data_IF_506885295085
#
_entry.id   IF_506885295085
#
_cell.length_a   1.000
_cell.length_b   1.000
_cell.length_c   1.000
_cell.angle_alpha   90.00
_cell.angle_beta   90.00
_cell.angle_gamma   90.00
#
_symmetry.space_group_name_H-M   'P 1'
#
loop_
_entity.id
_entity.type
_entity.pdbx_description
1 polymer ?
#
# COMPACT_ATOMS: atom_id res chain seq x y z
N UNK A 1 15.71 55.93 5.86
CA UNK A 1 15.41 54.60 5.71
C UNK A 1 14.14 54.85 5.55
N UNK A 2 13.00 55.22 4.35
CA UNK A 2 11.90 55.43 4.26
C UNK A 2 11.09 53.82 4.31
N UNK A 3 10.71 53.33 4.86
CA UNK A 3 9.76 52.19 5.44
C UNK A 3 8.57 52.73 4.75
N UNK A 4 8.01 52.27 3.29
CA UNK A 4 6.82 52.58 2.97
C UNK A 4 5.93 51.04 3.34
N UNK A 5 5.46 51.23 4.13
CA UNK A 5 3.80 50.56 4.53
C UNK A 5 3.24 50.23 3.64
N UNK A 6 3.16 49.82 2.35
CA UNK A 6 2.07 49.58 1.87
C UNK A 6 1.06 48.97 2.53
N UNK A 7 -0.05 50.19 2.87
CA UNK A 7 -1.96 49.10 2.92
C UNK A 7 -1.99 48.69 2.10
N UNK A 8 -2.46 47.19 2.36
CA UNK A 8 -2.70 46.70 1.07
C UNK A 8 -4.21 47.00 1.23
N UNK A 9 -5.19 47.52 0.84
CA UNK A 9 -6.49 47.66 0.48
C UNK A 9 -7.61 45.99 -0.08
N UNK A 10 -7.66 45.68 0.92
CA UNK A 10 -8.56 44.22 0.46
C UNK A 10 -9.64 44.82 -0.15
N UNK A 11 -9.26 44.48 -1.41
CA UNK A 11 -10.80 44.48 -2.51
C UNK A 11 -11.62 43.26 -2.79
N UNK A 12 -12.48 42.97 -2.93
CA UNK A 12 -13.37 41.62 -2.94
C UNK A 12 -12.68 41.03 -3.97
N UNK A 13 -11.77 41.22 -5.19
CA UNK A 13 -11.04 40.79 -5.56
C UNK A 13 -9.56 40.06 -5.41
N UNK A 14 -9.09 41.05 -4.94
CA UNK A 14 -8.05 40.04 -3.93
C UNK A 14 -8.07 39.24 -2.94
N UNK A 15 -9.19 39.66 -2.08
CA UNK A 15 -9.56 38.48 -1.20
C UNK A 15 -9.52 37.32 -2.18
N UNK A 16 -10.66 36.97 -3.04
CA UNK A 16 -11.37 35.69 -4.00
C UNK A 16 -9.85 35.07 -4.13
N UNK A 17 -8.64 35.83 -4.82
CA UNK A 17 -7.41 35.71 -5.26
C UNK A 17 -6.42 34.89 -3.91
N UNK A 18 -6.52 35.37 -2.91
CA UNK A 18 -5.80 34.74 -1.83
C UNK A 18 -6.34 33.47 -1.08
N UNK A 19 -7.81 33.25 -1.25
CA UNK A 19 -8.57 32.10 -0.73
C UNK A 19 -7.85 30.82 -1.81
N UNK A 20 -7.97 31.42 -3.34
CA UNK A 20 -7.68 30.24 -4.13
C UNK A 20 -6.37 29.86 -4.27
N UNK A 21 -5.40 31.20 -3.63
CA UNK A 21 -3.66 30.63 -3.19
C UNK A 21 -3.71 29.95 -1.96
N UNK A 22 -4.39 29.96 -1.11
CA UNK A 22 -4.71 29.13 0.27
C UNK A 22 -4.90 27.78 -0.08
N UNK A 23 -6.28 27.61 -0.62
CA UNK A 23 -6.86 26.23 -1.41
C UNK A 23 -5.60 25.59 -1.67
N UNK A 24 -5.50 26.05 -3.14
CA UNK A 24 -3.68 25.24 -3.54
C UNK A 24 -3.13 25.02 -2.79
N UNK A 25 -2.43 25.85 -1.92
CA UNK A 25 -1.80 25.74 -0.66
C UNK A 25 -2.13 24.97 0.20
N UNK A 26 -3.07 24.49 0.51
CA UNK A 26 -3.82 23.39 1.64
C UNK A 26 -3.72 22.05 0.78
N UNK A 27 -4.01 22.08 -0.50
CA UNK A 27 -4.17 21.12 -1.41
C UNK A 27 -2.81 20.31 -1.57
N UNK A 28 -1.64 21.45 -2.35
CA UNK A 28 -0.56 21.05 -2.51
C UNK A 28 0.28 20.52 -0.75
N UNK A 29 0.04 20.94 0.62
CA UNK A 29 0.72 20.56 1.48
C UNK A 29 -0.34 19.24 1.84
N UNK A 30 -1.58 18.90 1.78
CA UNK A 30 -2.47 17.25 1.87
C UNK A 30 -1.60 16.58 0.92
N UNK A 31 -0.95 16.73 -0.48
CA UNK A 31 -0.52 16.11 -0.95
C UNK A 31 0.95 15.80 -0.83
N UNK A 32 2.01 16.56 0.00
CA UNK A 32 2.81 16.60 0.25
C UNK A 32 3.02 15.93 1.72
N UNK A 33 1.75 15.93 2.33
CA UNK A 33 1.61 14.77 3.39
C UNK A 33 1.56 13.18 3.05
N UNK A 34 0.86 13.18 1.82
CA UNK A 34 0.39 11.93 1.66
C UNK A 34 2.24 11.02 1.00
N UNK A 35 2.85 10.66 2.01
CA UNK A 35 3.78 9.45 1.27
C UNK A 35 3.76 9.07 0.27
N UNK A 36 5.01 9.80 -0.55
CA UNK A 36 4.92 9.49 -1.77
C UNK A 36 5.38 8.06 -2.32
N UNK A 37 5.84 7.07 -1.46
CA UNK A 37 5.26 5.60 -1.42
C UNK A 37 3.83 5.10 -1.84
N UNK A 38 2.58 5.76 -1.71
CA UNK A 38 1.50 5.18 -2.17
C UNK A 38 1.34 5.54 -3.88
N UNK A 39 1.68 4.66 -4.31
CA UNK A 39 1.84 3.98 -6.19
C UNK A 39 0.05 4.24 -6.23
N UNK A 40 -0.27 4.79 -7.02
CA UNK A 40 -1.66 5.00 -6.88
C UNK A 40 -1.94 3.79 -7.81
N UNK A 41 -2.35 2.56 -6.62
CA UNK A 41 -2.20 1.28 -7.84
C UNK A 41 -3.36 0.44 -7.66
N UNK A 42 -3.16 -0.58 -8.53
CA UNK A 42 -4.66 -1.47 -9.09
C UNK A 42 -5.74 -1.70 -7.90
N UNK A 43 -4.92 -1.82 -6.47
CA UNK A 43 -5.92 -1.61 -5.12
C UNK A 43 -6.69 -0.94 -5.28
N UNK A 44 -7.03 0.22 -5.60
CA UNK A 44 -7.74 1.39 -5.40
C UNK A 44 -9.37 1.72 -5.88
N UNK A 45 -8.92 0.51 -7.37
CA UNK A 45 -9.94 0.38 -8.32
C UNK A 45 -10.89 -1.22 -8.47
N UNK A 46 -10.07 -1.85 -7.04
CA UNK A 46 -10.57 -3.28 -7.03
C UNK A 46 -10.82 -3.57 -5.58
N UNK A 47 -12.56 -4.24 -5.50
CA UNK A 47 -12.36 -4.08 -4.37
C UNK A 47 -11.56 -5.16 -3.40
N UNK A 48 -10.75 -5.41 -2.76
CA UNK A 48 -9.72 -6.56 -2.05
C UNK A 48 -10.41 -6.92 -0.86
N UNK A 49 -11.45 -6.58 -0.27
CA UNK A 49 -12.28 -7.16 0.82
C UNK A 49 -13.68 -8.42 0.20
N UNK A 50 -13.31 -8.54 -1.19
CA UNK A 50 -13.68 -9.57 -1.22
C UNK A 50 -13.27 -10.69 -2.00
N UNK A 51 -13.27 -12.34 -1.81
CA UNK A 51 -12.14 -13.51 -2.42
C UNK A 51 -12.23 -13.02 -3.82
N UNK A 52 -12.97 -13.07 -4.87
CA UNK A 52 -13.04 -12.36 -6.31
C UNK A 52 -12.30 -11.11 -6.26
N UNK A 53 -12.28 -9.93 -5.45
CA UNK A 53 -11.38 -8.86 -5.78
C UNK A 53 -9.75 -9.12 -5.43
N UNK A 54 -9.56 -10.30 -4.46
CA UNK A 54 -8.37 -10.50 -4.17
C UNK A 54 -7.86 -11.04 -5.50
N UNK A 55 -8.50 -12.71 -5.98
CA UNK A 55 -8.02 -12.93 -7.33
C UNK A 55 -7.93 -11.97 -8.06
N UNK A 56 -8.75 -11.01 -8.29
CA UNK A 56 -8.66 -10.04 -9.77
C UNK A 56 -7.24 -9.21 -9.30
N UNK A 57 -6.96 -8.62 -8.24
CA UNK A 57 -5.82 -8.07 -8.37
C UNK A 57 -4.45 -9.06 -8.56
N UNK A 58 -4.77 -10.05 -7.82
CA UNK A 58 -3.77 -11.08 -8.11
C UNK A 58 -3.04 -11.58 -9.85
N UNK A 59 -3.96 -11.40 -10.27
CA UNK A 59 -3.71 -11.84 -12.10
C UNK A 59 -3.84 -10.52 -12.86
N UNK A 60 -4.59 -9.23 -11.91
CA UNK A 60 -3.57 -8.15 -12.69
C UNK A 60 -1.88 -7.86 -12.65
N UNK A 61 -1.39 -8.46 -11.82
CA UNK A 61 0.04 -8.54 -11.26
C UNK A 61 0.84 -9.97 -11.89
N UNK A 62 -0.26 -10.80 -12.61
CA UNK A 62 0.27 -11.90 -13.26
C UNK A 62 -0.16 -13.44 -12.99
N UNK A 63 -0.79 -13.22 -11.27
CA UNK A 63 -0.64 -14.47 -10.80
C UNK A 63 -1.85 -15.26 -10.75
N UNK A 64 -2.07 -16.35 -11.18
CA UNK A 64 -3.19 -17.34 -11.01
C UNK A 64 -3.24 -17.65 -9.82
N UNK A 65 -4.45 -17.69 -8.94
CA UNK A 65 -4.20 -18.38 -7.65
C UNK A 65 -5.93 -19.28 -7.64
N UNK A 66 -6.08 -20.37 -6.58
CA UNK A 66 -6.95 -20.91 -6.29
C UNK A 66 -7.87 -20.01 -4.71
N UNK A 67 -9.14 -19.72 -5.25
CA UNK A 67 -9.74 -19.11 -4.46
C UNK A 67 -10.23 -20.47 -3.46
N UNK A 68 -10.17 -21.64 -3.90
CA UNK A 68 -10.57 -22.57 -2.86
C UNK A 68 -9.66 -22.80 -1.59
N UNK A 69 -8.80 -22.36 -2.25
CA UNK A 69 -7.34 -22.72 -1.20
C UNK A 69 -7.18 -21.43 0.04
N UNK A 70 -8.04 -20.30 0.04
CA UNK A 70 -8.78 -19.34 0.72
C UNK A 70 -7.83 -19.88 1.99
N UNK A 71 -7.29 -18.94 3.18
CA UNK A 71 -6.49 -18.80 4.47
C UNK A 71 -7.06 -17.67 4.71
N UNK A 72 -7.37 -17.04 5.53
CA UNK A 72 -8.00 -16.02 6.33
C UNK A 72 -7.53 -15.84 7.98
N UNK A 73 -6.26 -14.96 7.86
CA UNK A 73 -6.01 -14.48 9.66
C UNK A 73 -5.77 -13.34 9.91
N UNK A 74 -6.16 -12.55 10.74
CA UNK A 74 -5.55 -11.16 11.90
C UNK A 74 -3.96 -11.54 11.86
N UNK A 75 -3.45 -10.50 11.85
CA UNK A 75 -2.17 -10.40 11.90
C UNK A 75 -1.73 -9.09 12.42
N UNK A 76 -1.16 -9.47 13.59
CA UNK A 76 -0.35 -7.79 14.29
C UNK A 76 0.73 -7.34 13.66
N UNK A 77 0.81 -6.39 12.81
CA UNK A 77 2.12 -6.12 12.30
C UNK A 77 2.61 -5.19 13.40
N UNK A 78 3.82 -5.86 14.06
CA UNK A 78 5.23 -5.30 14.83
C UNK A 78 5.25 -3.53 14.84
N UNK A 79 5.28 -2.98 16.15
CA UNK A 79 5.49 -2.08 16.36
C UNK A 79 6.63 -1.47 15.91
N UNK A 80 7.68 -1.77 16.33
CA UNK A 80 9.32 -1.68 15.90
C UNK A 80 9.21 -3.23 14.48
N UNK A 81 10.24 -2.64 13.62
CA UNK A 81 10.62 -3.55 12.74
C UNK A 81 12.09 -3.83 13.17
N UNK A 82 12.49 -4.63 13.27
CA UNK A 82 14.18 -5.39 13.40
C UNK A 82 14.44 -6.92 13.20
N UNK A 83 15.51 -6.71 12.99
CA UNK A 83 16.28 -8.10 12.00
C UNK A 83 15.74 -8.36 10.92
N UNK A 84 15.03 -9.43 10.83
CA UNK A 84 14.92 -10.11 9.36
C UNK A 84 13.45 -9.55 9.21
N UNK A 85 12.14 -8.69 10.17
CA UNK A 85 11.39 -7.97 9.74
C UNK A 85 11.17 -6.66 9.45
N UNK A 86 12.73 -6.48 9.56
CA UNK A 86 13.04 -4.83 9.16
C UNK A 86 13.42 -4.85 7.35
N UNK A 87 13.85 -6.08 7.07
CA UNK A 87 14.33 -6.37 5.61
C UNK A 87 13.26 -6.57 4.90
N UNK A 88 11.98 -7.38 5.49
CA UNK A 88 10.36 -7.33 5.00
C UNK A 88 9.91 -6.50 4.92
N UNK A 89 9.99 -5.52 5.66
CA UNK A 89 9.41 -4.19 5.70
C UNK A 89 10.05 -3.60 4.82
N UNK A 90 11.15 -3.58 4.64
CA UNK A 90 11.80 -2.35 3.33
C UNK A 90 11.33 -2.95 1.92
N UNK A 91 11.49 -4.63 1.97
CA UNK A 91 11.32 -5.21 0.54
C UNK A 91 9.43 -4.35 0.05
N UNK A 92 8.62 -4.68 0.60
CA UNK A 92 7.40 -4.19 0.84
C UNK A 92 7.46 -3.16 0.49
N UNK A 93 8.09 -1.68 0.97
CA UNK A 93 7.86 -0.29 0.42
C UNK A 93 8.74 -0.33 -1.03
N UNK A 94 9.65 -1.10 -1.18
CA UNK A 94 9.90 -1.19 -2.72
C UNK A 94 9.02 -1.73 -3.69
N UNK A 95 8.10 -2.42 -3.33
CA UNK A 95 7.43 -2.84 -3.91
C UNK A 95 6.16 -1.41 -4.03
N UNK A 96 6.27 -0.43 -3.30
CA UNK A 96 5.48 0.63 -3.07
C UNK A 96 4.10 0.39 -2.48
N UNK A 97 4.35 -0.20 -1.49
CA UNK A 97 2.98 -0.55 -0.15
C UNK A 97 3.84 -0.20 1.20
N UNK A 98 2.75 0.48 1.91
CA UNK A 98 3.14 1.61 2.64
C UNK A 98 3.15 0.76 3.94
N UNK A 99 3.35 -0.77 4.09
CA UNK A 99 2.82 -1.63 5.07
C UNK A 99 3.71 -1.20 6.73
N UNK A 100 4.82 -0.56 6.55
CA UNK A 100 5.45 -0.14 7.82
C UNK A 100 4.75 1.18 8.53
N UNK A 101 4.17 1.70 7.68
CA UNK A 101 2.94 2.80 8.47
C UNK A 101 1.84 2.18 9.10
N UNK A 102 1.68 1.24 9.48
CA UNK A 102 0.66 0.52 10.00
C UNK A 102 1.06 -0.30 11.23
N UNK A 103 2.47 -0.54 11.46
CA UNK A 103 2.98 -0.54 12.65
C UNK A 103 2.07 -0.63 13.86
N UNK A 104 2.15 -1.85 14.66
CA UNK A 104 0.91 -1.94 15.79
C UNK A 104 -0.70 -1.87 15.69
N UNK A 105 -0.66 -2.01 14.29
CA UNK A 105 -2.60 -2.24 14.06
C UNK A 105 -2.50 -3.67 13.43
N UNK A 106 -3.80 -4.18 13.72
CA UNK A 106 -3.94 -5.51 13.18
C UNK A 106 -4.64 -5.57 11.91
N UNK A 107 -4.42 -6.43 10.90
CA UNK A 107 -4.55 -6.53 9.57
C UNK A 107 -5.09 -7.95 9.61
N UNK A 108 -5.55 -8.19 7.96
CA UNK A 108 -6.20 -9.39 7.37
C UNK A 108 -4.99 -9.87 6.32
N UNK A 109 -4.49 -11.28 6.56
CA UNK A 109 -3.67 -11.61 5.80
C UNK A 109 -4.10 -12.89 5.36
N UNK A 110 -4.49 -12.59 3.77
CA UNK A 110 -4.77 -13.72 3.00
C UNK A 110 -3.57 -14.58 2.28
N UNK A 111 -4.26 -16.11 2.11
CA UNK A 111 -3.03 -16.93 1.04
C UNK A 111 -3.74 -17.64 0.60
N UNK A 112 -3.54 -18.25 -0.96
CA UNK A 112 -3.90 -18.52 -1.58
C UNK A 112 -2.26 -19.49 -2.40
N UNK A 113 -3.15 -20.52 -3.08
CA UNK A 113 -1.93 -21.82 -3.61
C UNK A 113 -2.14 -20.75 -5.16
N UNK A 114 -0.80 -20.64 -5.42
CA UNK A 114 -0.69 -20.15 -7.08
C UNK A 114 -0.24 -21.24 -7.60
N UNK A 115 -1.34 -21.14 -8.77
CA UNK A 115 -1.44 -22.30 -10.37
C UNK A 115 -0.46 -21.85 -11.03
N UNK A 116 0.49 -20.92 -11.62
CA UNK A 116 1.17 -20.62 -12.80
C UNK A 116 2.37 -20.49 -12.40
N UNK A 117 3.10 -20.87 -11.16
CA UNK A 117 4.18 -20.55 -11.08
C UNK A 117 5.68 -21.62 -11.59
N UNK A 118 6.05 -21.01 -12.19
CA UNK A 118 7.14 -21.46 -13.43
C UNK A 118 7.77 -23.15 -12.35
N UNK A 119 7.51 -24.14 -12.87
CA UNK A 119 8.06 -25.49 -12.75
C UNK A 119 8.64 -25.24 -10.79
N UNK A 120 7.98 -25.46 -10.09
CA UNK A 120 7.81 -25.87 -8.65
C UNK A 120 7.22 -27.14 -8.57
N UNK A 121 8.25 -28.69 -7.87
CA UNK A 121 7.78 -29.22 -7.38
C UNK A 121 7.17 -29.13 -6.10
N UNK A 122 6.70 -27.54 -5.89
CA UNK A 122 6.53 -27.23 -4.03
C UNK A 122 5.31 -26.73 -4.45
N UNK A 123 4.79 -26.51 -3.47
CA UNK A 123 2.96 -25.31 -3.51
C UNK A 123 3.79 -24.25 -2.96
N UNK A 124 3.32 -23.27 -3.97
CA UNK A 124 3.87 -21.84 -3.87
C UNK A 124 2.43 -21.08 -3.29
N UNK A 125 2.38 -20.06 -2.67
CA UNK A 125 1.88 -19.24 -2.11
C UNK A 125 1.35 -17.61 -2.51
N UNK A 126 0.87 -17.14 -2.74
CA UNK A 126 0.51 -15.77 -2.64
C UNK A 126 -0.07 -15.55 -1.53
N UNK A 127 0.32 -14.36 -0.80
CA UNK A 127 0.27 -13.84 0.60
C UNK A 127 -0.62 -12.27 0.61
N UNK A 128 -1.47 -11.73 0.65
CA UNK A 128 -1.97 -9.98 0.77
C UNK A 128 -2.45 -10.14 2.45
N UNK A 129 -1.59 -8.86 2.24
CA UNK A 129 -1.88 -8.31 3.80
C UNK A 129 -3.06 -7.15 3.49
N UNK A 130 -4.03 -7.06 3.96
CA UNK A 130 -4.55 -6.01 3.81
C UNK A 130 -5.51 -5.39 4.99
N UNK A 131 -5.62 -3.82 5.19
CA UNK A 131 -5.78 -3.20 6.09
C UNK A 131 -6.50 -1.67 5.27
N UNK A 132 -7.87 -1.39 6.01
CA UNK A 132 -8.77 -0.47 5.53
C UNK A 132 -9.37 -0.76 3.70
N UNK A 133 -9.27 -1.83 3.44
CA UNK A 133 -9.91 -2.33 1.99
C UNK A 133 -8.89 -2.18 0.98
N UNK A 134 -7.89 -1.72 1.50
CA UNK A 134 -6.45 -1.71 0.47
C UNK A 134 -5.51 -2.62 1.04
N UNK A 135 -4.62 -3.30 0.09
CA UNK A 135 -3.36 -4.43 -0.11
C UNK A 135 -2.40 -3.20 0.55
N UNK A 136 -1.87 -3.93 1.83
CA UNK A 136 -0.79 -2.59 2.11
C UNK A 136 0.53 -3.75 2.74
N UNK A 137 0.36 -5.09 2.11
CA UNK A 137 1.80 -6.22 1.95
C UNK A 137 1.49 -6.97 1.17
N UNK A 138 2.55 -7.94 0.25
CA UNK A 138 2.34 -8.80 -0.09
C UNK A 138 3.46 -9.91 -0.87
N UNK A 139 3.75 -10.86 -0.49
CA UNK A 139 4.56 -11.60 -1.30
C UNK A 139 4.03 -12.77 -1.84
N UNK A 140 4.72 -13.75 -2.72
CA UNK A 140 5.12 -14.82 -3.31
C UNK A 140 6.17 -15.64 -2.71
N UNK A 141 5.88 -16.77 -1.88
CA UNK A 141 6.81 -17.80 -0.93
C UNK A 141 6.16 -19.79 -1.22
N UNK A 142 7.05 -20.02 -1.52
CA UNK A 142 7.43 -21.57 -1.37
C UNK A 142 6.71 -22.16 1.00
N UNK A 143 5.94 -23.77 0.36
CA UNK A 143 5.97 -24.14 1.26
C UNK A 143 7.22 -24.56 2.45
N UNK A 144 8.00 -24.52 1.75
CA UNK A 144 9.63 -25.44 2.21
C UNK A 144 10.10 -25.07 3.30
N UNK A 145 10.83 -25.60 3.94
CA UNK A 145 12.29 -25.32 4.56
C UNK A 145 13.01 -24.50 4.45
N UNK A 146 13.69 -24.78 3.13
CA UNK A 146 14.87 -24.69 2.26
C UNK A 146 13.85 -23.72 1.22
N UNK A 147 12.64 -23.01 1.35
CA UNK A 147 12.35 -22.44 0.67
C UNK A 147 12.37 -20.62 0.51
N UNK A 148 11.30 -20.31 -0.32
CA UNK A 148 11.73 -18.55 -1.40
C UNK A 148 10.92 -18.18 -0.55
N UNK A 149 11.03 -16.54 -0.61
CA UNK A 149 10.26 -15.43 -0.67
C UNK A 149 10.96 -14.46 -1.28
N UNK A 150 9.79 -14.18 -2.26
CA UNK A 150 9.71 -12.65 -3.08
C UNK A 150 9.04 -11.99 -3.04
N UNK A 151 9.08 -10.82 -4.34
CA UNK A 151 8.38 -9.80 -4.12
C UNK A 151 6.88 -10.02 -4.62
N UNK A 152 5.74 -9.45 -4.58
CA UNK A 152 4.08 -10.05 -5.42
C UNK A 152 4.02 -9.23 -6.88
N UNK A 153 4.94 -8.29 -6.73
CA UNK A 153 5.04 -7.28 -7.73
C UNK A 153 6.46 -7.14 -8.85
#
# INVERSE_FOLDING_TARGET
MSMFTKCLKLTKKRAVIIILIAAALMLAAVMLRSSPGCSFGVSELINVTSAEGRIKYLSKLGWEADVSTEECKYVLIPKEFEGVMLSYSKLQTEQGYDFASFGGLECKQYTYVVTNYPASDETVYATLYIKGGRVIGGDIHSASIDGFMHTLK
#
